data_IF_256625865754
#
_entry.id   IF_256625865754
#
_cell.length_a   1.000
_cell.length_b   1.000
_cell.length_c   1.000
_cell.angle_alpha   90.00
_cell.angle_beta   90.00
_cell.angle_gamma   90.00
#
_symmetry.space_group_name_H-M   'P 1'
#
loop_
_entity.id
_entity.type
_entity.pdbx_description
1 polymer ?
#
# COMPACT_ATOMS: atom_id res chain seq x y z
N UNK A 1 46.81 4.32 23.49
CA UNK A 1 47.48 4.60 22.05
C UNK A 1 47.63 3.91 21.30
N UNK A 2 48.78 2.81 21.82
CA UNK A 2 49.46 1.98 20.53
C UNK A 2 48.82 0.99 19.95
N UNK A 3 47.50 -0.01 21.19
CA UNK A 3 46.68 -0.58 20.30
C UNK A 3 45.46 0.08 19.49
N UNK A 4 45.77 1.28 19.83
CA UNK A 4 44.64 1.88 18.84
C UNK A 4 44.85 2.67 17.61
N UNK A 5 46.20 2.81 17.49
CA UNK A 5 46.75 2.97 16.13
C UNK A 5 47.17 1.71 15.17
N UNK A 6 47.23 0.88 16.25
CA UNK A 6 47.48 -0.82 15.58
C UNK A 6 46.16 -1.25 14.92
N UNK A 7 45.36 -1.14 15.31
CA UNK A 7 43.46 -1.37 14.91
C UNK A 7 43.53 -0.40 13.87
N UNK A 8 43.39 1.04 13.85
CA UNK A 8 43.33 1.58 12.65
C UNK A 8 43.90 1.63 11.14
N UNK A 9 45.29 1.11 11.64
CA UNK A 9 46.39 0.85 10.38
C UNK A 9 46.15 -0.61 9.61
N UNK A 10 45.51 -1.76 10.78
CA UNK A 10 44.96 -2.50 9.99
C UNK A 10 43.32 -2.59 9.40
N UNK A 11 42.72 -1.71 9.96
CA UNK A 11 41.48 -1.14 9.27
C UNK A 11 41.74 -0.94 8.07
N UNK A 12 42.54 0.50 7.97
CA UNK A 12 43.08 1.01 6.04
C UNK A 12 43.77 0.19 5.39
N UNK A 13 44.25 -0.95 5.72
CA UNK A 13 44.90 -1.89 5.01
C UNK A 13 44.30 -3.23 4.20
N UNK A 14 43.11 -3.20 5.34
CA UNK A 14 42.45 -4.68 5.22
C UNK A 14 40.84 -4.42 4.60
N UNK A 15 40.34 -3.18 4.97
CA UNK A 15 38.88 -2.59 5.30
C UNK A 15 38.06 -3.39 6.17
N UNK A 16 38.58 -3.59 7.25
CA UNK A 16 37.66 -4.47 8.12
C UNK A 16 38.22 -3.46 9.69
N UNK A 17 36.71 -3.00 10.31
CA UNK A 17 37.05 -2.38 11.54
C UNK A 17 37.73 -3.46 12.48
N UNK A 18 37.17 -4.59 12.87
CA UNK A 18 37.41 -5.65 13.51
C UNK A 18 37.62 -7.17 12.84
N UNK A 19 38.46 -7.80 13.58
CA UNK A 19 38.73 -9.19 13.00
C UNK A 19 37.14 -9.73 12.65
N UNK A 20 37.08 -10.63 11.66
CA UNK A 20 35.87 -11.04 11.12
C UNK A 20 35.08 -10.43 10.94
N UNK A 21 35.06 -9.22 10.47
CA UNK A 21 33.64 -8.15 9.96
C UNK A 21 33.30 -8.47 8.60
N UNK A 22 33.97 -8.77 7.55
CA UNK A 22 33.61 -9.65 6.13
C UNK A 22 32.49 -10.54 6.86
N UNK A 23 33.18 -11.75 7.52
CA UNK A 23 32.87 -12.70 7.52
C UNK A 23 31.31 -12.92 8.68
N UNK A 24 31.04 -11.78 9.19
CA UNK A 24 29.54 -11.42 9.64
C UNK A 24 28.70 -10.43 8.62
N UNK A 25 29.29 -9.59 7.97
CA UNK A 25 28.48 -9.03 6.98
C UNK A 25 28.14 -10.18 6.08
N UNK A 26 29.18 -10.96 5.64
CA UNK A 26 28.26 -12.14 4.82
C UNK A 26 27.87 -12.79 5.18
N UNK A 27 27.36 -13.18 6.24
CA UNK A 27 26.77 -14.11 7.28
C UNK A 27 25.16 -13.15 7.10
N UNK A 28 25.40 -11.85 7.80
CA UNK A 28 24.25 -10.55 7.90
C UNK A 28 23.56 -10.84 6.12
N UNK A 29 23.98 -10.79 5.51
CA UNK A 29 23.79 -10.56 3.83
C UNK A 29 22.74 -12.54 3.58
N UNK A 30 23.83 -13.07 3.82
CA UNK A 30 23.47 -14.86 3.54
C UNK A 30 22.38 -14.54 4.60
N UNK A 31 22.31 -14.22 5.37
CA UNK A 31 20.83 -13.98 6.79
C UNK A 31 19.74 -13.47 5.99
N UNK A 32 19.90 -12.72 5.36
CA UNK A 32 18.95 -11.36 4.94
C UNK A 32 18.59 -12.16 3.83
N UNK A 33 18.72 -12.42 2.59
CA UNK A 33 18.77 -13.04 1.53
C UNK A 33 17.84 -14.65 1.85
N UNK A 34 18.35 -15.57 3.08
CA UNK A 34 17.24 -16.21 3.57
C UNK A 34 15.95 -15.69 4.23
N UNK A 35 16.15 -14.83 4.58
CA UNK A 35 14.73 -14.07 5.17
C UNK A 35 13.86 -13.75 4.32
N UNK A 36 14.52 -13.05 3.17
CA UNK A 36 13.85 -12.90 1.68
C UNK A 36 13.35 -13.97 1.28
N UNK A 37 14.06 -14.97 1.39
CA UNK A 37 13.90 -16.40 0.64
C UNK A 37 12.61 -17.25 1.36
N UNK A 38 12.16 -16.91 3.04
CA UNK A 38 11.54 -16.91 3.64
C UNK A 38 10.02 -16.86 4.26
N UNK A 39 10.08 -16.12 3.03
CA UNK A 39 8.44 -15.07 2.54
C UNK A 39 7.96 -16.02 1.89
N UNK A 40 8.09 -17.12 1.35
CA UNK A 40 7.58 -18.63 1.34
C UNK A 40 6.58 -18.58 2.45
N UNK A 41 5.35 -19.44 1.89
CA UNK A 41 4.07 -19.49 2.76
C UNK A 41 3.40 -19.11 4.79
N UNK A 42 4.52 -19.82 5.18
CA UNK A 42 5.12 -19.63 6.37
C UNK A 42 5.76 -18.40 7.23
N UNK A 43 6.17 -17.70 6.62
CA UNK A 43 6.85 -16.47 7.10
C UNK A 43 5.29 -15.72 7.09
N UNK A 44 5.04 -15.00 7.68
CA UNK A 44 3.77 -14.20 7.59
C UNK A 44 3.83 -13.49 6.45
N UNK A 45 3.45 -14.05 4.79
CA UNK A 45 3.11 -13.66 3.57
C UNK A 45 2.03 -12.36 4.10
N UNK A 46 2.57 -11.30 4.02
CA UNK A 46 1.32 -9.67 3.73
C UNK A 46 0.19 -10.24 3.31
N UNK A 47 -0.81 -10.04 4.26
CA UNK A 47 -1.76 -10.36 4.10
C UNK A 47 -2.60 -9.74 3.00
N UNK A 48 -3.30 -10.58 1.86
CA UNK A 48 -3.41 -10.58 0.26
C UNK A 48 -4.01 -9.05 0.57
N UNK A 49 -4.00 -7.93 -0.68
CA UNK A 49 -4.57 -7.24 -0.65
C UNK A 49 -5.12 -7.35 -2.30
N UNK A 50 -6.16 -7.14 -2.76
CA UNK A 50 -6.83 -7.29 -4.19
C UNK A 50 -7.82 -6.43 -4.82
N UNK A 51 -7.35 -5.27 -5.18
CA UNK A 51 -7.90 -4.43 -6.15
C UNK A 51 -8.25 -4.82 -7.16
N UNK A 52 -9.62 -4.34 -7.48
CA UNK A 52 -10.42 -4.82 -8.89
C UNK A 52 -10.06 -3.41 -9.77
N UNK A 53 -9.24 -4.26 -11.03
CA UNK A 53 -8.71 -3.21 -11.65
C UNK A 53 -9.42 -3.53 -12.97
N UNK A 54 -9.19 -2.82 -14.22
CA UNK A 54 -10.32 -2.84 -15.02
C UNK A 54 -9.26 -2.21 -16.77
N UNK A 55 -8.75 -3.73 -17.80
CA UNK A 55 -8.37 -3.67 -18.46
C UNK A 55 -8.83 -2.59 -19.62
N UNK A 56 -8.26 -1.19 -19.59
CA UNK A 56 -8.85 -0.42 -20.32
C UNK A 56 -8.62 -0.28 -21.93
N UNK A 57 -7.12 -1.04 -22.42
CA UNK A 57 -6.53 -1.06 -23.83
C UNK A 57 -6.75 -2.34 -24.69
N UNK A 58 -7.24 -3.04 -23.68
CA UNK A 58 -7.76 -4.76 -24.20
C UNK A 58 -5.99 -5.11 -24.96
N UNK A 59 -5.58 -5.06 -23.89
CA UNK A 59 -4.06 -6.02 -23.97
C UNK A 59 -3.75 -6.94 -22.83
N UNK A 60 -4.75 -7.39 -22.32
CA UNK A 60 -4.56 -8.22 -20.96
C UNK A 60 -3.95 -7.07 -19.88
N UNK A 61 -4.51 -7.50 -18.18
CA UNK A 61 -3.74 -6.98 -17.03
C UNK A 61 -2.43 -6.84 -16.93
N UNK A 62 -1.57 -5.33 -17.05
CA UNK A 62 -0.34 -5.45 -17.48
C UNK A 62 0.18 -5.02 -15.91
N UNK A 63 0.96 -5.48 -15.01
CA UNK A 63 1.45 -4.99 -13.49
C UNK A 63 3.29 -4.48 -13.74
N UNK A 64 3.60 -3.97 -12.59
CA UNK A 64 4.61 -3.38 -12.47
C UNK A 64 5.70 -3.85 -11.13
N UNK A 65 6.54 -3.96 -11.33
CA UNK A 65 7.46 -4.49 -9.38
C UNK A 65 7.62 -3.36 -8.92
N UNK A 66 7.28 -3.56 -7.39
CA UNK A 66 7.78 -2.82 -6.16
C UNK A 66 9.20 -2.52 -5.86
N UNK A 67 10.36 -3.46 -6.74
CA UNK A 67 11.44 -3.12 -6.58
C UNK A 67 11.96 -1.70 -7.30
N UNK A 68 11.19 -1.67 -8.48
CA UNK A 68 11.83 -0.89 -9.46
C UNK A 68 11.02 0.52 -9.59
N UNK A 69 9.92 0.62 -9.15
CA UNK A 69 8.95 1.35 -9.38
C UNK A 69 9.18 2.81 -8.44
N UNK A 70 9.52 2.23 -7.06
CA UNK A 70 9.75 2.99 -6.35
C UNK A 70 8.68 3.91 -5.26
N UNK A 71 7.56 3.41 -5.69
CA UNK A 71 6.23 4.14 -5.41
C UNK A 71 5.34 2.93 -4.20
N UNK A 72 4.83 3.81 -3.17
CA UNK A 72 4.70 3.57 -2.26
C UNK A 72 2.48 3.35 -2.43
N UNK A 73 2.33 2.58 -1.94
CA UNK A 73 0.55 2.71 -0.98
C UNK A 73 0.43 1.99 -0.35
N UNK A 74 -0.64 2.81 0.44
CA UNK A 74 -1.28 2.16 1.92
C UNK A 74 -2.08 1.09 1.47
N UNK A 75 -2.04 0.01 0.83
CA UNK A 75 -3.11 -1.20 0.38
C UNK A 75 -4.02 -1.25 1.45
N UNK A 76 -3.58 -0.78 3.06
CA UNK A 76 -5.19 -1.61 4.08
C UNK A 76 -5.44 -0.69 4.91
N UNK A 77 -4.75 0.66 4.64
CA UNK A 77 -5.15 1.41 5.12
C UNK A 77 -4.84 1.45 6.97
N UNK A 78 -3.36 0.65 7.12
CA UNK A 78 -2.92 1.05 8.54
C UNK A 78 -1.91 2.50 8.63
N UNK A 79 -2.36 3.59 7.69
CA UNK A 79 -1.36 4.95 7.90
C UNK A 79 -0.07 4.57 7.81
N UNK A 80 0.49 3.61 6.97
CA UNK A 80 2.05 3.08 6.24
C UNK A 80 1.62 2.80 4.82
N UNK A 81 2.49 3.66 4.21
CA UNK A 81 2.37 3.67 2.37
C UNK A 81 3.89 2.56 2.08
N UNK A 82 3.30 1.18 1.82
CA UNK A 82 4.62 0.31 1.25
C UNK A 82 4.94 -0.02 0.08
N UNK A 83 6.12 -0.23 -0.40
CA UNK A 83 6.57 -0.34 -1.57
C UNK A 83 5.98 -1.69 -2.02
N UNK A 84 5.36 -0.95 -3.49
CA UNK A 84 4.28 -2.14 -3.58
C UNK A 84 4.24 -2.18 -5.47
N UNK A 85 4.18 -3.45 -6.19
CA UNK A 85 3.71 -3.74 -7.59
C UNK A 85 2.46 -2.60 -7.35
N UNK A 86 2.85 -2.30 -9.08
CA UNK A 86 1.51 -1.51 -9.40
C UNK A 86 0.92 -2.11 -10.66
N UNK A 87 0.01 -1.19 -11.23
CA UNK A 87 -0.85 -1.23 -12.24
C UNK A 87 0.07 -0.34 -13.22
N UNK A 88 0.06 -0.82 -14.56
CA UNK A 88 0.43 -0.13 -15.40
C UNK A 88 -0.46 0.66 -16.01
N UNK A 89 0.08 2.23 -16.76
CA UNK A 89 -0.65 3.66 -16.84
C UNK A 89 -1.85 2.97 -18.01
N UNK A 90 -1.89 2.07 -18.65
CA UNK A 90 -2.91 1.83 -19.50
C UNK A 90 -3.87 1.15 -19.23
N UNK A 91 -3.98 0.47 -17.93
CA UNK A 91 -5.18 0.09 -17.35
C UNK A 91 -5.71 1.25 -15.55
N UNK A 92 -6.81 0.75 -15.33
CA UNK A 92 -7.14 1.52 -14.10
C UNK A 92 -7.45 0.52 -13.09
N UNK A 93 -7.53 1.09 -11.84
CA UNK A 93 -8.41 0.77 -10.30
C UNK A 93 -9.59 1.05 -10.43
N UNK A 94 -10.75 0.18 -10.40
CA UNK A 94 -11.98 0.52 -9.72
C UNK A 94 -12.06 1.21 -8.01
N UNK A 95 -12.18 2.39 -7.90
CA UNK A 95 -12.28 3.11 -6.57
C UNK A 95 -13.77 4.53 -6.47
N UNK A 96 -14.09 4.14 -5.31
CA UNK A 96 -14.49 5.92 -4.77
C UNK A 96 -13.84 6.33 -3.44
N UNK A 97 -13.94 7.43 -3.91
CA UNK A 97 -13.40 8.52 -2.70
C UNK A 97 -14.83 8.29 -1.55
N UNK A 98 -14.55 7.77 -0.77
CA UNK A 98 -15.26 7.44 0.81
C UNK A 98 -15.32 8.70 1.78
N UNK A 99 -13.88 9.36 1.84
CA UNK A 99 -13.79 10.46 2.60
C UNK A 99 -14.42 11.96 2.23
N UNK A 100 -14.44 12.12 0.46
CA UNK A 100 -14.63 12.80 -0.12
C UNK A 100 -13.52 13.90 -0.33
N UNK A 101 -12.29 13.70 0.08
CA UNK A 101 -11.38 14.59 -0.35
C UNK A 101 -10.89 15.02 -1.74
N UNK A 102 -11.20 14.20 -2.54
CA UNK A 102 -11.05 14.01 -3.99
C UNK A 102 -9.87 13.35 -4.38
N UNK A 103 -9.47 12.24 -3.56
CA UNK A 103 -8.37 11.51 -4.20
C UNK A 103 -8.59 10.53 -3.67
N UNK A 104 -8.30 9.06 -4.15
CA UNK A 104 -7.59 7.88 -3.94
C UNK A 104 -6.35 7.88 -2.76
N UNK A 105 -6.63 7.69 -1.78
CA UNK A 105 -5.21 7.92 -1.12
C UNK A 105 -5.24 6.74 -0.45
N UNK A 106 -6.21 5.73 0.07
CA UNK A 106 -5.51 4.32 0.54
C UNK A 106 -6.69 3.43 0.03
N UNK A 107 -6.32 1.97 0.39
CA UNK A 107 -6.86 0.97 -0.17
C UNK A 107 -8.45 0.15 0.57
N UNK A 108 -9.22 1.30 1.51
CA UNK A 108 -10.47 1.37 1.76
C UNK A 108 -11.52 2.09 0.87
N UNK A 109 -10.61 2.62 -0.28
CA UNK A 109 -11.45 3.47 -1.19
C UNK A 109 -11.11 2.78 -2.22
N UNK A 110 -10.55 2.13 -2.95
CA UNK A 110 -9.78 1.05 -3.94
C UNK A 110 -11.01 -0.27 -3.80
N UNK A 111 -12.09 -0.74 -3.97
CA UNK A 111 -12.70 -1.65 -4.72
C UNK A 111 -11.76 -2.89 -4.48
N UNK A 112 -11.80 -3.69 -3.47
CA UNK A 112 -11.22 -5.02 -3.09
C UNK A 112 -11.31 -5.65 -1.67
N UNK A 113 -10.17 -6.29 -1.39
CA UNK A 113 -10.66 -7.12 0.29
C UNK A 113 -10.37 -6.10 0.90
N UNK A 114 -10.21 -4.80 0.93
CA UNK A 114 -10.17 -4.02 1.97
C UNK A 114 -11.03 -3.41 2.02
N UNK A 115 -12.44 -3.03 1.41
CA UNK A 115 -13.61 -2.74 1.23
C UNK A 115 -14.23 -3.15 2.13
N UNK A 116 -14.94 -2.27 3.05
CA UNK A 116 -15.90 -2.27 4.03
C UNK A 116 -17.15 -2.55 3.46
N UNK A 117 -17.62 -3.69 3.76
CA UNK A 117 -18.85 -3.86 3.47
C UNK A 117 -20.14 -2.86 4.40
N UNK A 118 -21.38 -2.98 4.10
CA UNK A 118 -22.81 -2.15 4.71
C UNK A 118 -22.24 -3.01 6.49
N UNK A 119 -22.06 -4.37 6.42
CA UNK A 119 -21.61 -4.57 7.87
C UNK A 119 -21.33 -4.40 8.73
N UNK A 120 -20.31 -3.74 8.31
CA UNK A 120 -18.69 -3.14 9.01
C UNK A 120 -17.58 -4.36 8.88
N UNK A 121 -18.12 -5.45 7.95
CA UNK A 121 -16.46 -6.27 7.62
C UNK A 121 -16.02 -6.14 6.55
N UNK A 122 -14.70 -6.29 6.97
CA UNK A 122 -14.19 -6.64 5.17
C UNK A 122 -14.35 -7.46 4.21
N UNK A 123 -14.71 -7.16 2.75
CA UNK A 123 -15.09 -7.68 1.74
C UNK A 123 -13.91 -8.86 1.40
N UNK A 124 -14.39 -10.13 1.12
CA UNK A 124 -13.78 -11.00 0.72
C UNK A 124 -12.97 -10.70 -0.92
N UNK A 125 -13.49 -10.26 -1.83
CA UNK A 125 -13.42 -9.67 -3.05
C UNK A 125 -14.08 -8.36 -3.51
N UNK A 126 -12.99 -7.86 -4.47
CA UNK A 126 -13.77 -6.09 -4.80
C UNK A 126 -14.94 -6.34 -5.81
N UNK A 127 -15.18 -7.36 -6.25
CA UNK A 127 -16.66 -8.05 -6.87
C UNK A 127 -17.45 -8.13 -5.82
N UNK A 128 -17.26 -8.93 -4.54
CA UNK A 128 -18.20 -9.19 -3.57
C UNK A 128 -18.92 -7.13 -3.06
N UNK A 129 -17.40 -6.59 -2.91
CA UNK A 129 -18.01 -5.55 -2.54
C UNK A 129 -18.82 -4.59 -3.18
N UNK A 130 -18.41 -4.55 -5.06
CA UNK A 130 -19.15 -3.85 -5.74
C UNK A 130 -20.77 -4.05 -5.87
N UNK A 131 -20.90 -5.82 -5.56
CA UNK A 131 -22.34 -6.37 -5.43
C UNK A 131 -23.19 -5.68 -4.75
N UNK A 132 -22.88 -5.30 -3.03
CA UNK A 132 -23.30 -4.38 -2.44
C UNK A 132 -24.08 -2.78 -2.99
N UNK A 133 -23.07 -2.70 -4.09
CA UNK A 133 -24.51 -1.55 -4.87
C UNK A 133 -24.74 -1.74 -5.97
N UNK A 134 -25.67 -3.01 -6.55
CA UNK A 134 -26.16 -3.35 -6.93
C UNK A 134 -27.80 -3.25 -6.50
N UNK A 135 -28.22 -2.01 -7.08
CA UNK A 135 -29.45 -1.50 -6.44
C UNK A 135 -30.86 -2.23 -7.14
N UNK A 136 -30.70 -2.66 -8.30
CA UNK A 136 -31.42 -3.12 -9.33
C UNK A 136 -31.95 -4.54 -9.75
N UNK A 137 -30.62 -5.17 -8.67
CA UNK A 137 -30.64 -7.12 -8.55
C UNK A 137 -30.28 -7.54 -10.26
N UNK A 138 -29.29 -6.96 -10.63
CA UNK A 138 -29.57 -7.50 -12.23
C UNK A 138 -28.28 -7.97 -12.58
N UNK A 139 -27.09 -8.04 -11.24
CA UNK A 139 -25.98 -8.87 -11.19
C UNK A 139 -25.08 -8.23 -11.98
N UNK A 140 -25.19 -6.74 -12.28
CA UNK A 140 -24.44 -5.41 -13.30
C UNK A 140 -24.38 -4.93 -12.17
N UNK A 141 -23.43 -3.90 -12.46
CA UNK A 141 -22.79 -2.49 -12.01
C UNK A 141 -23.04 -1.18 -13.27
N UNK A 142 -24.37 -0.55 -13.61
CA UNK A 142 -24.31 0.06 -14.68
C UNK A 142 -25.01 1.44 -14.52
N UNK A 143 -25.23 1.82 -15.60
CA UNK A 143 -26.11 3.28 -15.00
C UNK A 143 -27.94 3.27 -14.68
N UNK A 144 -27.82 2.28 -14.55
CA UNK A 144 -29.05 1.73 -13.70
C UNK A 144 -29.04 2.24 -12.13
N UNK A 145 -28.05 1.47 -11.99
CA UNK A 145 -27.60 1.79 -10.48
C UNK A 145 -27.61 3.08 -9.77
N UNK A 146 -27.76 3.39 -8.33
CA UNK A 146 -28.03 4.47 -8.23
C UNK A 146 -26.80 5.29 -8.01
N UNK A 147 -25.77 4.42 -7.41
CA UNK A 147 -24.49 4.78 -6.96
C UNK A 147 -23.08 4.65 -8.22
N UNK A 148 -23.60 4.42 -9.53
CA UNK A 148 -22.76 3.65 -10.70
C UNK A 148 -22.16 5.47 -11.08
N UNK A 149 -22.12 6.37 -11.18
CA UNK A 149 -21.85 7.79 -11.25
C UNK A 149 -20.64 8.40 -10.05
N UNK A 150 -21.11 7.71 -8.82
CA UNK A 150 -19.90 7.67 -7.73
C UNK A 150 -18.64 7.28 -8.07
N UNK A 151 -18.63 6.01 -8.90
CA UNK A 151 -17.17 5.10 -9.60
C UNK A 151 -16.30 5.94 -10.07
N UNK A 152 -15.24 5.72 -9.74
CA UNK A 152 -14.24 6.15 -10.43
C UNK A 152 -12.93 5.02 -11.15
N UNK A 153 -12.93 5.41 -12.01
CA UNK A 153 -11.58 4.39 -12.78
C UNK A 153 -10.07 5.41 -12.52
N UNK A 154 -8.98 4.67 -11.74
CA UNK A 154 -8.34 5.72 -11.49
C UNK A 154 -6.96 5.03 -12.37
N UNK A 155 -6.70 5.75 -13.37
CA UNK A 155 -5.30 5.67 -14.29
C UNK A 155 -4.19 6.10 -13.57
N UNK A 156 -3.37 5.75 -12.75
CA UNK A 156 -1.97 6.53 -12.22
C UNK A 156 -0.71 6.09 -13.38
N UNK A 157 -0.83 7.36 -14.40
CA UNK A 157 -0.44 7.89 -15.76
C UNK A 157 0.96 8.42 -15.34
N UNK A 158 1.27 8.64 -14.27
CA UNK A 158 2.72 9.65 -14.16
C UNK A 158 3.21 7.82 -13.33
N UNK A 159 2.95 7.19 -12.99
CA UNK A 159 3.17 5.28 -11.65
C UNK A 159 3.66 6.66 -10.17
N UNK A 160 3.29 7.18 -10.06
CA UNK A 160 3.83 7.47 -8.70
C UNK A 160 3.02 7.16 -7.57
N UNK A 161 1.60 6.29 -7.84
CA UNK A 161 0.92 5.73 -6.84
C UNK A 161 -0.02 7.06 -6.09
N UNK A 162 0.38 8.18 -6.33
CA UNK A 162 -0.73 9.32 -5.94
C UNK A 162 -1.79 9.59 -6.64
N UNK A 163 -2.93 9.63 -6.22
CA UNK A 163 -3.95 10.03 -7.27
C UNK A 163 -4.20 11.27 -6.89
N UNK A 164 -3.99 11.82 -8.84
CA UNK A 164 -4.37 13.31 -8.84
C UNK A 164 -5.73 13.54 -9.74
N UNK A 165 -5.94 14.64 -9.27
CA UNK A 165 -7.71 15.08 -10.33
C UNK A 165 -8.10 14.69 -11.73
N UNK A 166 -6.80 15.17 -12.74
CA UNK A 166 -6.58 14.00 -14.08
C UNK A 166 -6.77 13.09 -14.25
N UNK A 167 -5.77 11.78 -13.43
CA UNK A 167 -5.99 10.49 -13.30
C UNK A 167 -7.25 10.19 -12.71
N UNK A 168 -8.03 10.49 -12.04
CA UNK A 168 -9.63 10.02 -11.97
C UNK A 168 -10.77 10.61 -13.38
N UNK A 169 -11.07 9.79 -13.56
CA UNK A 169 -12.16 9.42 -14.65
C UNK A 169 -13.29 8.79 -14.23
N UNK A 170 -14.55 8.88 -14.77
CA UNK A 170 -15.89 8.26 -14.84
C UNK A 170 -15.74 7.24 -15.26
N UNK A 171 -16.43 6.13 -14.75
CA UNK A 171 -16.59 5.30 -15.24
C UNK A 171 -17.31 5.08 -16.64
N UNK A 172 -17.83 6.37 -17.21
CA UNK A 172 -18.56 6.51 -18.39
C UNK A 172 -17.55 7.06 -19.44
N UNK A 173 -16.58 8.20 -18.89
CA UNK A 173 -15.68 9.18 -19.40
C UNK A 173 -14.21 7.69 -19.52
N UNK A 174 -14.28 6.88 -18.81
CA UNK A 174 -13.64 5.52 -19.32
C UNK A 174 -13.84 4.84 -20.22
N UNK A 175 -15.57 5.26 -21.05
CA UNK A 175 -15.66 4.35 -21.87
C UNK A 175 -16.23 2.87 -21.26
N UNK A 176 -16.95 2.82 -20.21
CA UNK A 176 -17.43 1.62 -18.97
C UNK A 176 -18.70 1.46 -19.01
N UNK A 177 -19.37 0.70 -20.07
CA UNK A 177 -21.10 0.76 -19.75
C UNK A 177 -21.78 0.14 -18.32
N UNK A 178 -21.06 -1.44 -18.31
CA UNK A 178 -21.42 -2.24 -17.06
C UNK A 178 -20.08 -2.70 -16.56
N UNK A 179 -20.12 -3.18 -15.30
CA UNK A 179 -19.32 -4.43 -14.68
C UNK A 179 -19.76 -5.49 -14.40
N UNK A 180 -19.37 -6.76 -14.87
CA UNK A 180 -20.24 -7.57 -14.55
C UNK A 180 -20.06 -7.95 -13.07
N UNK A 181 -20.80 -8.26 -12.20
CA UNK A 181 -20.75 -9.30 -11.15
C UNK A 181 -20.03 -10.42 -10.60
N UNK A 182 -20.22 -11.10 -11.84
CA UNK A 182 -19.55 -12.39 -12.05
C UNK A 182 -18.49 -12.24 -12.06
N UNK A 183 -17.42 -13.42 -11.28
CA UNK A 183 -15.92 -13.42 -11.62
C UNK A 183 -15.80 -15.23 -11.46
N UNK A 184 -14.58 -15.24 -11.68
CA UNK A 184 -13.85 -16.95 -11.72
C UNK A 184 -12.57 -16.58 -10.34
N UNK A 185 -12.33 -16.62 -9.73
CA UNK A 185 -11.30 -17.51 -9.16
C UNK A 185 -9.96 -17.91 -9.81
N UNK A 186 -8.96 -17.61 -9.44
CA UNK A 186 -7.66 -18.36 -10.51
C UNK A 186 -7.03 -18.91 -9.59
N UNK A 187 -6.24 -19.81 -10.12
CA UNK A 187 -4.80 -20.09 -9.43
C UNK A 187 -3.70 -19.91 -10.29
N UNK A 188 -3.77 -18.77 -10.99
CA UNK A 188 -2.73 -18.62 -11.43
C UNK A 188 -1.42 -18.08 -10.81
N UNK A 189 -0.08 -18.28 -10.88
CA UNK A 189 1.35 -17.92 -10.15
C UNK A 189 1.15 -16.79 -10.59
N UNK A 190 2.12 -16.05 -9.50
CA UNK A 190 2.57 -14.91 -9.43
C UNK A 190 3.13 -14.43 -10.83
N UNK A 191 3.22 -13.18 -11.44
CA UNK A 191 4.03 -12.70 -12.32
C UNK A 191 5.16 -12.67 -12.61
N UNK A 192 6.01 -12.04 -13.92
CA UNK A 192 7.20 -11.75 -13.24
C UNK A 192 7.66 -10.51 -12.59
N UNK A 193 6.65 -9.94 -11.61
CA UNK A 193 6.36 -8.69 -11.06
C UNK A 193 6.53 -9.50 -9.70
N UNK A 194 6.21 -10.47 -9.90
CA UNK A 194 5.75 -10.91 -8.30
C UNK A 194 4.29 -10.73 -7.84
N UNK A 195 3.45 -10.26 -8.66
CA UNK A 195 2.08 -9.70 -8.30
C UNK A 195 0.93 -11.11 -8.70
N UNK A 196 0.25 -11.55 -8.76
CA UNK A 196 -0.82 -12.69 -8.82
C UNK A 196 -2.53 -11.69 -8.55
N UNK A 197 -2.82 -12.36 -9.79
CA UNK A 197 -4.08 -12.31 -10.69
C UNK A 197 -4.89 -13.45 -9.89
N UNK A 198 -5.80 -13.22 -8.68
CA UNK A 198 -6.51 -13.97 -8.27
C UNK A 198 -7.95 -14.28 -8.77
N UNK A 199 -8.73 -13.36 -9.40
CA UNK A 199 -10.03 -13.27 -9.80
C UNK A 199 -9.91 -12.82 -11.50
N UNK A 200 -10.71 -13.13 -11.89
CA UNK A 200 -11.35 -12.61 -13.40
C UNK A 200 -12.62 -12.43 -13.39
N UNK A 201 -12.85 -10.77 -13.89
CA UNK A 201 -14.32 -10.88 -14.25
C UNK A 201 -14.36 -10.40 -15.85
N UNK A 202 -15.20 -9.24 -15.79
CA UNK A 202 -15.57 -8.85 -17.36
C UNK A 202 -16.39 -7.46 -17.12
N UNK A 203 -16.10 -6.64 -17.76
CA UNK A 203 -17.20 -5.84 -18.25
C UNK A 203 -17.58 -4.97 -19.26
N UNK A 204 -18.81 -4.55 -19.64
CA UNK A 204 -19.14 -4.08 -20.92
C UNK A 204 -18.66 -2.29 -21.78
N UNK A 205 -17.87 -2.29 -22.23
CA UNK A 205 -17.36 -0.79 -23.28
C UNK A 205 -18.79 -0.28 -23.62
N UNK A 206 -18.73 1.13 -23.56
CA UNK A 206 -19.87 1.77 -24.20
C UNK A 206 -20.37 1.62 -25.76
N UNK A 207 -19.57 0.97 -26.41
CA UNK A 207 -19.28 0.50 -27.85
C UNK A 207 -20.05 -1.03 -27.99
N UNK A 208 -20.46 -1.68 -27.02
CA UNK A 208 -20.90 -3.02 -26.23
C UNK A 208 -19.77 -4.46 -26.61
N UNK A 209 -18.61 -3.72 -26.72
CA UNK A 209 -17.38 -4.64 -26.71
C UNK A 209 -17.35 -5.29 -25.34
N UNK A 210 -16.94 -6.20 -24.62
CA UNK A 210 -16.34 -7.19 -23.04
C UNK A 210 -14.82 -6.52 -22.87
N UNK A 211 -14.80 -5.93 -21.98
CA UNK A 211 -13.39 -6.07 -21.43
C UNK A 211 -13.17 -6.86 -20.73
N UNK A 212 -11.49 -7.21 -19.73
CA UNK A 212 -11.52 -7.70 -18.73
C UNK A 212 -11.44 -6.79 -17.43
N UNK A 213 -12.06 -7.63 -16.94
CA UNK A 213 -11.89 -7.38 -15.02
C UNK A 213 -10.73 -8.36 -14.30
N UNK A 214 -10.30 -7.94 -13.34
CA UNK A 214 -9.64 -8.55 -12.29
C UNK A 214 -9.34 -8.28 -10.91
N UNK A 215 -8.95 -8.94 -9.92
CA UNK A 215 -8.45 -8.88 -8.89
C UNK A 215 -6.90 -8.91 -8.62
N UNK A 216 -6.14 -8.19 -8.83
CA UNK A 216 -4.43 -7.98 -8.90
C UNK A 216 -4.20 -8.13 -7.40
N UNK A 217 -3.57 -9.42 -6.64
CA UNK A 217 -2.67 -9.23 -5.46
C UNK A 217 -1.02 -8.65 -5.77
N UNK A 218 -1.03 -7.26 -5.50
CA UNK A 218 0.29 -6.57 -5.51
C UNK A 218 0.81 -7.79 -4.38
N UNK A 219 2.18 -7.39 -4.90
CA UNK A 219 3.64 -8.04 -3.92
C UNK A 219 3.88 -6.31 -3.18
N UNK A 220 3.54 -6.49 -2.08
CA UNK A 220 4.24 -5.30 -1.33
C UNK A 220 5.59 -6.13 0.08
N UNK A 221 6.02 -5.00 0.32
CA UNK A 221 7.05 -4.80 1.01
C UNK A 221 7.13 -4.09 2.15
N UNK A 222 6.83 -4.74 2.88
CA UNK A 222 5.86 -4.28 4.62
C UNK A 222 7.25 -3.69 5.38
N UNK A 223 8.56 -3.83 5.11
CA UNK A 223 9.62 -3.62 5.63
C UNK A 223 10.03 -2.32 4.79
N UNK A 224 10.01 -1.83 3.76
CA UNK A 224 10.09 -0.79 3.15
C UNK A 224 8.75 -0.31 3.23
N UNK A 225 8.60 0.90 3.99
CA UNK A 225 7.21 1.90 3.99
C UNK A 225 7.47 3.05 4.67
N UNK A 226 6.91 3.78 4.20
CA UNK A 226 6.59 5.31 4.62
C UNK A 226 5.23 5.50 5.31
N UNK A 227 5.53 6.82 6.61
CA UNK A 227 4.80 6.94 7.25
C UNK A 227 3.50 7.62 6.04
N UNK A 228 1.96 7.80 5.82
CA UNK A 228 0.92 8.55 4.85
C UNK A 228 1.00 9.63 5.95
N UNK A 229 0.95 9.77 6.92
CA UNK A 229 0.82 11.24 8.00
C UNK A 229 1.96 11.89 8.24
N UNK A 230 2.35 12.69 7.61
CA UNK A 230 4.05 13.44 8.60
C UNK A 230 3.44 14.63 10.03
N UNK A 231 3.48 14.18 10.58
CA UNK A 231 3.56 15.16 12.14
C UNK A 231 4.63 16.36 12.20
N UNK A 232 4.42 17.75 12.45
CA UNK A 232 5.19 18.82 12.93
C UNK A 232 6.18 18.52 14.52
N UNK A 233 7.29 18.19 13.97
CA UNK A 233 8.26 17.94 14.73
C UNK A 233 8.69 20.02 15.75
N UNK A 234 8.42 19.61 16.78
CA UNK A 234 8.48 20.71 18.02
C UNK A 234 10.17 21.09 18.23
N UNK A 235 10.61 22.20 18.33
CA UNK A 235 12.03 22.30 18.92
C UNK A 235 12.45 21.59 20.10
N UNK A 236 11.36 21.58 20.87
CA UNK A 236 11.64 20.22 21.95
C UNK A 236 11.78 19.36 21.95
N UNK A 237 10.55 18.41 20.42
CA UNK A 237 11.27 17.16 20.47
C UNK A 237 12.41 16.73 19.81
N UNK A 238 12.88 17.47 18.46
CA UNK A 238 14.32 17.41 17.60
C UNK A 238 15.37 17.61 18.61
N UNK A 239 15.33 18.53 19.69
CA UNK A 239 16.28 18.10 20.70
C UNK A 239 16.57 16.97 21.63
N UNK A 240 15.71 16.04 21.34
CA UNK A 240 15.60 14.21 21.81
C UNK A 240 16.47 13.70 21.05
N UNK A 241 16.83 12.49 21.28
CA UNK A 241 17.66 11.74 20.62
C UNK A 241 16.40 10.62 20.26
N UNK A 242 16.78 10.79 18.60
CA UNK A 242 15.90 9.71 17.34
C UNK A 242 16.43 8.58 17.58
N UNK A 243 15.03 7.86 16.93
CA UNK A 243 15.13 6.20 16.28
C UNK A 243 14.61 6.38 15.40
N UNK A 244 15.22 5.80 14.41
CA UNK A 244 14.08 5.67 12.77
C UNK A 244 13.47 4.59 13.14
N UNK A 245 12.44 4.75 12.33
CA UNK A 245 11.34 3.70 12.58
C UNK A 245 11.48 2.67 11.62
N UNK A 246 10.79 1.37 11.65
CA UNK A 246 10.94 0.65 10.50
C UNK A 246 9.36 -0.33 10.35
N UNK A 247 9.42 -0.23 8.72
CA UNK A 247 8.09 -1.12 8.46
C UNK A 247 7.00 0.23 9.52
N UNK A 248 5.89 -1.11 9.69
CA UNK A 248 4.69 -0.18 10.10
C UNK A 248 4.82 0.97 11.79
N UNK A 249 6.04 1.16 11.89
CA UNK A 249 6.73 1.96 12.69
C UNK A 249 6.99 3.18 12.33
N UNK A 250 6.38 3.91 13.19
CA UNK A 250 6.74 5.98 13.25
C UNK A 250 8.31 5.41 13.69
N UNK A 251 9.47 7.34 12.91
CA UNK A 251 10.25 7.07 13.85
C UNK A 251 10.38 7.46 15.27
N UNK A 252 10.97 8.13 16.40
CA UNK A 252 10.50 8.15 17.83
C UNK A 252 10.60 9.48 17.93
N UNK A 253 10.20 10.72 16.85
CA UNK A 253 10.60 11.93 16.55
C UNK A 253 8.76 12.01 16.19
N UNK A 254 8.52 11.56 15.20
CA UNK A 254 7.03 11.68 14.31
C UNK A 254 6.31 10.61 15.46
N UNK A 255 6.43 9.71 16.49
CA UNK A 255 5.54 9.56 17.35
C UNK A 255 5.20 10.61 18.45
N UNK A 256 6.18 11.01 19.07
CA UNK A 256 6.03 11.63 19.84
C UNK A 256 5.44 13.53 19.61
N UNK A 257 5.87 13.44 17.89
CA UNK A 257 4.90 14.72 17.39
C UNK A 257 3.86 14.48 17.29
N UNK A 258 3.08 13.11 16.80
CA UNK A 258 1.36 12.77 16.94
C UNK A 258 1.31 12.29 17.93
N UNK A 259 1.65 12.19 18.99
CA UNK A 259 1.12 12.33 20.13
C UNK A 259 0.73 13.79 20.92
N UNK A 260 1.79 15.19 20.66
CA UNK A 260 1.37 16.26 20.98
C UNK A 260 0.50 16.93 19.85
N UNK A 261 0.36 16.23 18.73
CA UNK A 261 -0.90 17.01 17.98
C UNK A 261 -2.03 16.57 18.45
N UNK A 262 -2.19 15.21 19.24
CA UNK A 262 -3.62 14.51 19.53
C UNK A 262 -4.08 15.47 20.80
N UNK A 263 -3.11 15.41 21.57
CA UNK A 263 -2.59 16.39 23.02
C UNK A 263 -3.30 18.14 22.82
N UNK A 264 -3.10 18.46 21.64
CA UNK A 264 -3.25 19.80 21.16
C UNK A 264 -4.82 19.80 20.73
N UNK A 265 -5.34 18.95 19.75
CA UNK A 265 -6.62 19.01 19.34
C UNK A 265 -7.33 18.01 20.38
N UNK A 266 -7.08 17.87 21.67
CA UNK A 266 -7.85 17.44 22.79
C UNK A 266 -7.78 19.05 23.79
N UNK A 267 -7.33 19.81 23.45
CA UNK A 267 -7.50 21.13 23.84
C UNK A 267 -6.61 21.75 25.09
N UNK A 268 -5.34 20.60 24.89
CA UNK A 268 -3.79 20.12 25.74
C UNK A 268 -3.24 21.41 24.97
N UNK A 269 -1.71 21.53 26.02
CA UNK A 269 -0.67 21.98 25.57
C UNK A 269 0.62 20.91 24.80
N UNK A 270 0.84 20.99 23.34
CA UNK A 270 2.00 20.98 23.19
C UNK A 270 3.37 20.42 24.21
N UNK A 271 4.23 19.52 24.29
CA UNK A 271 5.84 19.63 24.60
C UNK A 271 5.84 19.22 26.06
N UNK A 272 5.10 18.85 26.71
CA UNK A 272 4.89 18.32 28.45
C UNK A 272 5.05 16.78 27.76
N UNK A 273 6.39 16.09 28.07
CA UNK A 273 6.92 15.13 28.72
C UNK A 273 6.04 15.05 30.05
N UNK A 274 5.28 14.56 29.98
CA UNK A 274 4.64 13.94 31.20
C UNK A 274 5.62 12.91 32.07
N UNK A 275 6.40 13.99 33.05
CA UNK A 275 7.64 13.61 34.14
C UNK A 275 6.98 12.19 34.67
N UNK A 276 7.41 11.27 34.38
CA UNK A 276 7.44 9.93 34.93
C UNK A 276 7.10 10.25 36.29
N UNK A 277 6.12 10.37 37.74
CA UNK A 277 6.30 10.64 38.74
C UNK A 277 6.00 9.34 39.30
N UNK A 278 7.39 8.55 39.46
CA UNK A 278 7.87 7.04 39.40
C UNK A 278 6.55 6.68 40.49
N UNK A 279 6.43 5.16 40.19
CA UNK A 279 6.00 4.45 41.72
C UNK A 279 6.30 5.01 42.74
N UNK A 280 5.24 5.06 43.38
CA UNK A 280 5.09 5.50 44.66
C UNK A 280 5.91 4.06 45.51
N UNK A 281 6.76 4.39 46.41
CA UNK A 281 7.39 2.93 46.77
C UNK A 281 6.19 1.32 47.48
#
# INVERSE_FOLDING_TARGET
>A
MRRFQEQLQAAQENGEWYPGQRQRDARIETTLEKARALDGPNGTNPTRRDPLVLDLNNNDIQTTNAATNGLHFDHDSNGFAEATGWLNPDDAFLAFDRNGNGTIDTGLELFGDQTLLRSGAKASSGLQALSEWDSNHDGQIGAADTRFADLRAWTDANQDGISQADELHTLTDAGIASISLAGTATNAPADANGNTLTRTGSFIRSDGSTGLAGEIAFRRDTALSIPVTNYTVTDTIAAQPDLSGYGNLLDLHQALAKEDAVLIAAGGTAGTLREWTGCKP
#
